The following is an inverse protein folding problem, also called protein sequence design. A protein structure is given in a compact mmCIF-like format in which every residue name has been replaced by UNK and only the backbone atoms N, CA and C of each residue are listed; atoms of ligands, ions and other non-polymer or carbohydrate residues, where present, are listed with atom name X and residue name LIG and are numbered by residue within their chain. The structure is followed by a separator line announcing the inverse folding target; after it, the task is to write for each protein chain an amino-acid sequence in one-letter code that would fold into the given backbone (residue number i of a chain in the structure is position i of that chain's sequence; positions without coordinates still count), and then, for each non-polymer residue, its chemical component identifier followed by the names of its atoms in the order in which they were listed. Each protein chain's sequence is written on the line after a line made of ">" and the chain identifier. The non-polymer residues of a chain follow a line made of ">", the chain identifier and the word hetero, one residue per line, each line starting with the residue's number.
data_IF_942438462559
#
_entry.id   IF_942438462559
#
_cell.length_a   1.000
_cell.length_b   1.000
_cell.length_c   1.000
_cell.angle_alpha   90.00
_cell.angle_beta   90.00
_cell.angle_gamma   90.00
#
_symmetry.space_group_name_H-M   'P 1'
#
loop_
_entity.id
_entity.type
_entity.pdbx_description
1 polymer ?
#
# COMPACT_ATOMS: atom_id res chain seq x y z
N UNK A 1 -13.04 15.07 -8.64
CA UNK A 1 -13.94 15.93 -9.78
C UNK A 1 -13.46 17.49 -10.01
N UNK A 2 -13.77 17.38 -11.53
CA UNK A 2 -13.18 18.88 -12.51
C UNK A 2 -13.51 18.89 -14.24
N UNK A 3 -13.26 19.78 -14.85
CA UNK A 3 -13.50 19.71 -16.49
C UNK A 3 -11.75 19.26 -16.37
N UNK A 4 -12.09 18.53 -17.70
CA UNK A 4 -10.67 17.80 -18.38
C UNK A 4 -9.49 19.44 -18.37
N UNK A 5 -8.69 18.53 -18.20
CA UNK A 5 -7.06 19.65 -17.87
C UNK A 5 -7.14 20.39 -17.10
N UNK A 6 -8.19 20.26 -15.62
CA UNK A 6 -7.76 21.11 -14.82
C UNK A 6 -7.13 21.07 -13.74
N UNK A 7 -6.35 19.73 -14.17
CA UNK A 7 -4.71 19.53 -13.27
C UNK A 7 -5.62 18.03 -12.40
N UNK A 8 -6.39 17.36 -12.46
CA UNK A 8 -6.83 16.40 -11.03
C UNK A 8 -5.89 15.88 -11.11
N UNK A 9 -5.09 14.74 -12.25
CA UNK A 9 -4.17 13.66 -11.62
C UNK A 9 -2.75 14.15 -11.28
N UNK A 10 -2.57 15.57 -11.56
CA UNK A 10 -1.18 16.25 -11.29
C UNK A 10 -1.65 16.67 -9.85
N UNK A 11 -2.61 17.24 -9.69
CA UNK A 11 -3.09 17.83 -8.04
C UNK A 11 -3.02 16.31 -7.18
N UNK A 12 -3.53 15.05 -7.48
CA UNK A 12 -3.66 13.42 -6.64
C UNK A 12 -2.01 13.21 -6.62
N UNK A 13 -1.37 13.41 -7.78
CA UNK A 13 0.46 13.07 -7.98
C UNK A 13 0.98 13.99 -6.37
N UNK A 14 0.87 15.15 -6.86
CA UNK A 14 1.63 16.08 -5.82
C UNK A 14 0.86 16.24 -4.53
N UNK A 15 -0.51 15.49 -3.62
CA UNK A 15 -0.46 15.37 -2.91
C UNK A 15 -0.21 13.95 -2.18
N UNK A 16 -0.28 12.95 -3.31
CA UNK A 16 0.74 11.88 -3.15
C UNK A 16 2.04 11.51 -2.17
N UNK A 17 2.91 13.12 -3.33
CA UNK A 17 4.59 12.48 -2.87
C UNK A 17 4.76 11.57 -3.73
N UNK A 18 4.70 10.50 -4.48
CA UNK A 18 5.22 10.09 -4.83
C UNK A 18 4.55 10.13 -6.52
N UNK A 19 5.65 10.01 -7.49
CA UNK A 19 5.17 10.01 -8.80
C UNK A 19 4.30 8.38 -9.22
N UNK A 20 3.05 8.72 -8.80
CA UNK A 20 2.12 7.22 -9.31
C UNK A 20 2.25 7.29 -10.56
N UNK A 21 3.09 6.02 -10.68
CA UNK A 21 3.65 5.26 -12.10
C UNK A 21 1.99 5.17 -12.65
N UNK A 22 1.71 5.41 -13.84
CA UNK A 22 0.97 5.15 -14.32
C UNK A 22 1.05 3.79 -14.95
N UNK A 23 0.68 2.60 -14.45
CA UNK A 23 0.99 1.68 -15.37
C UNK A 23 -0.22 1.21 -15.79
N UNK A 24 -0.18 1.57 -17.29
CA UNK A 24 -0.96 1.60 -17.91
C UNK A 24 -1.83 2.84 -18.98
N UNK A 25 -0.98 3.27 -19.50
CA UNK A 25 -1.74 4.26 -20.68
C UNK A 25 -1.61 2.97 -21.96
N UNK A 26 -2.89 2.47 -22.36
CA UNK A 26 -3.33 1.98 -23.48
C UNK A 26 -3.63 3.45 -23.83
N UNK A 27 -4.08 4.07 -24.96
CA UNK A 27 -4.45 5.62 -25.43
C UNK A 27 -5.94 5.05 -26.16
N UNK A 28 -6.98 4.14 -24.93
CA UNK A 28 -8.11 4.50 -25.35
C UNK A 28 -8.74 3.38 -24.12
N UNK A 29 -8.22 3.63 -22.17
CA UNK A 29 -9.02 3.27 -21.70
C UNK A 29 -8.94 4.62 -20.31
N UNK A 30 -9.45 5.34 -20.63
CA UNK A 30 -9.08 6.73 -19.51
C UNK A 30 -10.72 6.85 -18.74
N UNK A 31 -11.84 5.49 -19.21
CA UNK A 31 -13.22 5.16 -18.46
C UNK A 31 -13.07 5.04 -16.45
N UNK A 32 -11.91 4.45 -16.36
CA UNK A 32 -12.05 4.04 -14.85
C UNK A 32 -11.08 4.87 -14.14
N UNK A 33 -11.90 4.89 -13.09
CA UNK A 33 -11.21 5.16 -11.36
C UNK A 33 -9.63 5.00 -10.88
N UNK A 34 -8.97 6.03 -11.04
CA UNK A 34 -7.56 6.03 -10.51
C UNK A 34 -7.80 6.29 -8.87
N UNK A 35 -7.54 5.45 -8.28
CA UNK A 35 -7.23 4.90 -6.36
C UNK A 35 -6.27 5.52 -6.41
N UNK A 36 -6.00 6.06 -5.37
CA UNK A 36 -4.28 6.34 -4.40
C UNK A 36 -4.28 6.54 -2.84
N UNK A 37 -3.74 6.20 -2.36
CA UNK A 37 -3.84 5.41 -1.34
C UNK A 37 -2.26 6.81 -0.47
N UNK A 38 -2.89 7.47 0.50
CA UNK A 38 -2.04 8.67 0.77
C UNK A 38 -2.24 8.28 2.60
N UNK A 39 -1.02 8.53 3.07
CA UNK A 39 -0.88 8.05 4.27
C UNK A 39 -0.09 9.84 4.83
N UNK A 40 -0.52 9.89 6.13
CA UNK A 40 0.17 11.32 6.63
C UNK A 40 -0.91 11.80 7.72
N UNK A 41 0.26 11.99 9.34
CA UNK A 41 0.37 12.03 10.75
C UNK A 41 -1.05 10.91 10.50
N UNK A 42 -0.72 9.65 11.23
CA UNK A 42 -1.20 8.88 11.48
C UNK A 42 -2.64 8.13 10.49
N UNK A 43 -3.08 9.19 9.56
CA UNK A 43 -4.23 8.79 9.26
C UNK A 43 -3.93 8.48 7.81
N UNK A 44 -5.27 7.75 6.92
CA UNK A 44 -4.49 7.11 5.42
C UNK A 44 -6.15 7.20 4.80
N UNK A 45 -6.25 7.98 3.89
CA UNK A 45 -6.88 7.59 2.85
C UNK A 45 -7.16 7.73 1.95
N UNK A 46 -8.18 7.42 0.76
CA UNK A 46 -7.99 7.66 -0.57
C UNK A 46 -8.48 8.17 -1.29
N UNK A 47 -7.90 8.47 -2.35
CA UNK A 47 -7.48 9.79 -3.23
C UNK A 47 -8.41 8.99 -4.89
N UNK A 48 -9.54 9.68 -4.72
CA UNK A 48 -9.95 8.77 -6.58
C UNK A 48 -10.11 9.99 -7.47
N UNK A 49 -9.35 9.89 -8.38
CA UNK A 49 -9.38 10.73 -9.42
C UNK A 49 -10.57 10.38 -10.60
N UNK A 50 -11.37 10.95 -10.89
CA UNK A 50 -12.46 10.58 -11.81
C UNK A 50 -12.38 10.90 -12.89
N UNK A 51 -13.00 10.30 -13.99
CA UNK A 51 -12.10 10.72 -15.41
C UNK A 51 -12.90 12.17 -15.84
N UNK A 52 -12.36 13.14 -16.51
CA UNK A 52 -12.60 14.79 -17.02
C UNK A 52 -14.16 14.40 -17.22
N UNK A 53 -14.76 15.01 -16.73
CA UNK A 53 -16.28 14.91 -17.34
C UNK A 53 -16.06 16.01 -18.39
N UNK A 54 -16.65 15.40 -19.58
CA UNK A 54 -16.76 16.21 -20.88
C UNK A 54 -15.86 16.27 -22.08
N UNK A 55 -15.50 14.89 -22.89
CA UNK A 55 -15.29 15.44 -24.37
C UNK A 55 -16.74 15.32 -25.09
N UNK A 56 -17.59 14.82 -25.35
CA UNK A 56 -19.15 15.20 -25.67
C UNK A 56 -20.07 14.67 -24.86
N UNK A 57 -20.98 16.14 -24.94
CA UNK A 57 -22.13 16.23 -24.41
C UNK A 57 -23.59 15.13 -24.76
N UNK A 58 -23.41 14.67 -26.08
CA UNK A 58 -24.27 13.67 -26.46
C UNK A 58 -24.15 12.08 -26.07
N UNK A 59 -23.26 11.70 -25.72
CA UNK A 59 -22.82 10.59 -25.20
C UNK A 59 -22.96 10.43 -23.99
N UNK A 60 -23.69 10.99 -23.07
CA UNK A 60 -23.86 10.52 -21.70
C UNK A 60 -25.08 9.28 -21.67
N UNK A 61 -24.50 8.52 -21.70
CA UNK A 61 -24.98 7.11 -21.56
C UNK A 61 -25.17 6.86 -19.59
N UNK A 62 -26.70 7.28 -19.54
CA UNK A 62 -27.14 6.90 -18.15
C UNK A 62 -26.08 5.59 -17.40
N UNK A 63 -25.26 4.66 -17.54
CA UNK A 63 -24.62 3.94 -17.06
C UNK A 63 -23.50 4.73 -16.24
N UNK A 64 -23.23 5.72 -17.33
CA UNK A 64 -21.21 6.41 -16.81
C UNK A 64 -22.49 7.90 -15.67
N UNK A 65 -23.49 8.36 -15.59
CA UNK A 65 -23.88 9.47 -14.60
C UNK A 65 -24.79 8.06 -13.14
N UNK A 66 -25.19 6.80 -13.73
CA UNK A 66 -25.13 5.83 -12.91
C UNK A 66 -23.88 5.44 -11.79
N UNK A 67 -22.99 5.27 -12.79
CA UNK A 67 -21.17 5.17 -12.04
C UNK A 67 -20.83 6.51 -11.13
N UNK A 68 -21.17 7.38 -11.12
CA UNK A 68 -20.50 8.89 -11.21
C UNK A 68 -21.11 9.13 -9.25
N UNK A 69 -22.88 8.63 -9.64
CA UNK A 69 -23.47 9.11 -8.61
C UNK A 69 -23.00 8.14 -7.29
N UNK A 70 -22.57 6.75 -7.80
CA UNK A 70 -22.50 5.85 -6.85
C UNK A 70 -20.86 6.11 -6.30
N UNK A 71 -20.39 7.05 -7.06
CA UNK A 71 -18.74 7.58 -6.60
C UNK A 71 -18.84 8.78 -6.03
N UNK A 72 -19.66 9.43 -6.28
CA UNK A 72 -20.27 10.70 -5.36
C UNK A 72 -20.34 10.11 -3.85
N UNK A 73 -21.36 9.15 -4.13
CA UNK A 73 -22.42 8.48 -3.16
C UNK A 73 -21.12 8.19 -1.62
N UNK A 74 -20.20 7.34 -2.16
CA UNK A 74 -19.54 6.68 -1.33
C UNK A 74 -18.12 7.73 -0.97
N UNK A 75 -17.93 8.69 -1.52
CA UNK A 75 -17.22 9.79 -1.11
C UNK A 75 -17.81 10.50 0.13
N UNK A 76 -16.89 10.70 1.38
CA UNK A 76 -16.98 11.06 2.34
C UNK A 76 -16.80 13.09 2.05
N UNK A 77 -15.59 13.10 1.30
CA UNK A 77 -15.11 14.71 1.26
C UNK A 77 -15.21 14.60 -0.47
N UNK A 78 -15.41 15.47 -0.78
CA UNK A 78 -14.92 15.84 -2.17
C UNK A 78 -14.45 17.27 -2.54
N UNK A 79 -13.67 16.78 -3.85
CA UNK A 79 -12.52 17.86 -4.14
C UNK A 79 -13.07 18.61 -5.65
N UNK A 80 -13.67 19.58 -5.51
CA UNK A 80 -14.22 20.47 -6.80
C UNK A 80 -12.84 21.14 -7.04
N UNK A 81 -11.81 20.51 -8.68
CA UNK A 81 -10.84 21.08 -9.40
C UNK A 81 -11.46 22.27 -10.28
N UNK A 82 -10.76 23.14 -10.24
CA UNK A 82 -11.48 23.98 -11.06
C UNK A 82 -9.95 24.82 -11.43
N UNK A 83 -9.65 24.94 -12.79
CA UNK A 83 -8.29 26.00 -13.20
C UNK A 83 -8.69 27.47 -13.21
N UNK A 84 -8.01 27.91 -12.73
CA UNK A 84 -8.68 29.19 -12.62
C UNK A 84 -8.15 30.24 -14.00
N UNK A 85 -7.49 29.38 -14.68
CA UNK A 85 -7.50 30.23 -16.30
C UNK A 85 -9.05 29.52 -17.41
N UNK A 86 -9.61 29.22 -16.79
CA UNK A 86 -10.87 28.64 -17.76
C UNK A 86 -11.87 29.69 -17.87
N UNK A 87 -11.96 29.13 -18.93
CA UNK A 87 -13.25 30.13 -19.85
C UNK A 87 -14.80 29.03 -20.13
N UNK A 88 -14.31 27.80 -19.81
CA UNK A 88 -15.34 26.82 -19.73
C UNK A 88 -16.58 27.06 -18.76
N UNK A 89 -17.08 28.18 -18.32
CA UNK A 89 -17.98 28.34 -17.37
C UNK A 89 -19.35 26.75 -17.78
N UNK A 90 -19.98 26.90 -18.93
CA UNK A 90 -20.94 26.03 -19.15
C UNK A 90 -20.37 24.70 -18.65
N UNK A 91 -19.37 24.33 -18.90
CA UNK A 91 -18.81 23.15 -18.46
C UNK A 91 -18.88 23.00 -16.65
N UNK A 92 -17.92 23.53 -16.04
CA UNK A 92 -18.39 24.25 -14.56
C UNK A 92 -19.75 23.97 -13.70
N UNK A 93 -20.59 25.00 -14.30
CA UNK A 93 -21.93 25.12 -14.40
C UNK A 93 -22.93 23.43 -13.96
N UNK A 94 -22.06 22.73 -14.97
CA UNK A 94 -23.01 21.17 -15.42
C UNK A 94 -22.35 20.52 -14.46
N UNK A 95 -20.96 20.28 -13.96
CA UNK A 95 -20.66 19.90 -12.78
C UNK A 95 -21.10 20.32 -11.56
N UNK A 96 -21.53 21.37 -11.01
CA UNK A 96 -21.70 22.30 -10.34
C UNK A 96 -23.46 21.75 -10.16
N UNK A 97 -24.34 21.99 -10.78
CA UNK A 97 -25.42 21.43 -10.90
C UNK A 97 -25.29 19.99 -10.82
N UNK A 98 -25.03 18.66 -10.83
CA UNK A 98 -24.61 17.88 -10.60
C UNK A 98 -24.11 17.54 -9.37
N UNK A 99 -23.06 18.13 -8.62
CA UNK A 99 -22.45 18.16 -7.36
C UNK A 99 -24.29 18.36 -6.21
N UNK A 100 -24.76 19.75 -6.52
CA UNK A 100 -25.71 19.96 -6.18
C UNK A 100 -26.50 19.12 -5.74
N UNK A 101 -27.44 18.27 -7.09
CA UNK A 101 -28.31 17.19 -6.74
C UNK A 101 -27.79 15.66 -6.15
N UNK A 102 -26.41 15.71 -5.84
CA UNK A 102 -26.34 13.94 -6.08
C UNK A 102 -25.22 14.08 -4.15
N UNK A 103 -24.82 15.34 -3.81
CA UNK A 103 -24.73 15.35 -2.20
C UNK A 103 -25.44 15.55 -1.59
N UNK A 104 -24.76 14.71 -0.32
CA UNK A 104 -25.57 14.40 0.85
C UNK A 104 -25.09 15.21 2.21
N UNK A 105 -26.22 15.82 3.03
CA UNK A 105 -25.95 17.00 3.95
C UNK A 105 -24.66 16.28 4.76
N UNK A 106 -24.63 14.87 4.71
CA UNK A 106 -23.03 14.70 5.64
C UNK A 106 -21.58 14.80 5.17
N UNK A 107 -21.77 15.16 3.60
CA UNK A 107 -20.78 14.76 2.73
C UNK A 107 -20.04 16.31 2.47
N UNK A 108 -18.80 16.77 2.46
CA UNK A 108 -18.00 18.12 2.13
C UNK A 108 -17.79 17.98 1.30
N UNK A 109 -17.64 19.46 0.63
CA UNK A 109 -17.06 19.82 -0.45
C UNK A 109 -16.11 20.85 -0.43
N UNK A 110 -15.05 20.96 -0.87
CA UNK A 110 -14.20 21.60 -1.05
C UNK A 110 -13.61 21.87 -2.39
N UNK A 111 -13.50 23.30 -2.53
CA UNK A 111 -12.91 23.82 -4.19
C UNK A 111 -12.05 23.84 -4.09
N UNK A 112 -10.90 23.30 -4.86
CA UNK A 112 -9.56 23.79 -5.28
C UNK A 112 -9.02 24.27 -6.37
N UNK A 113 -8.79 25.86 -6.15
CA UNK A 113 -8.65 26.72 -7.53
C UNK A 113 -7.08 25.92 -7.59
N UNK A 114 -6.95 25.29 -8.74
CA UNK A 114 -5.20 25.04 -9.31
C UNK A 114 -5.31 26.04 -10.49
N UNK A 115 -3.31 25.50 -10.78
CA UNK A 115 -2.60 26.03 -11.35
C UNK A 115 -2.38 27.91 -11.30
N UNK A 116 -2.77 28.20 -9.91
CA UNK A 116 -2.19 29.38 -9.16
C UNK A 116 -0.61 29.77 -8.81
N UNK A 117 -0.03 30.19 -10.21
CA UNK A 117 1.57 30.25 -10.07
C UNK A 117 1.79 30.99 -9.09
N UNK A 118 1.33 32.44 -9.08
CA UNK A 118 1.87 33.60 -8.74
C UNK A 118 1.08 34.24 -7.31
N UNK A 119 0.63 33.60 -6.04
CA UNK A 119 -0.25 34.07 -5.40
C UNK A 119 0.21 35.46 -4.98
N UNK A 120 0.84 36.00 -4.87
CA UNK A 120 1.11 37.66 -4.34
C UNK A 120 0.21 38.45 -5.30
N UNK A 121 -0.53 38.10 -6.61
CA UNK A 121 -0.86 38.87 -7.91
C UNK A 121 -2.00 37.97 -8.54
N UNK A 122 -2.20 37.31 -7.51
CA UNK A 122 -3.70 36.24 -8.17
C UNK A 122 -4.78 37.23 -7.52
N UNK A 123 -5.75 37.60 -8.60
CA UNK A 123 -7.22 37.96 -8.18
C UNK A 123 -7.76 36.89 -9.33
N UNK A 124 -8.86 36.46 -7.70
CA UNK A 124 -9.72 35.10 -8.67
C UNK A 124 -10.71 36.03 -9.56
N UNK A 125 -10.80 35.63 -10.57
CA UNK A 125 -12.45 35.87 -11.15
C UNK A 125 -13.54 35.60 -10.83
N UNK A 126 -14.17 36.98 -10.76
CA UNK A 126 -15.46 37.16 -9.67
C UNK A 126 -16.45 35.77 -10.10
N UNK A 127 -16.48 35.41 -11.57
CA UNK A 127 -17.60 34.32 -12.10
C UNK A 127 -17.25 33.05 -11.01
N UNK A 128 -15.96 32.58 -10.76
CA UNK A 128 -15.60 31.45 -10.00
C UNK A 128 -16.19 31.58 -8.89
N UNK A 129 -16.37 32.85 -7.90
CA UNK A 129 -16.71 32.40 -6.81
C UNK A 129 -18.36 31.74 -6.55
N UNK A 130 -19.19 31.56 -7.56
CA UNK A 130 -20.76 31.18 -7.36
C UNK A 130 -19.91 29.18 -7.29
N UNK A 131 -18.69 29.25 -7.44
CA UNK A 131 -18.43 27.61 -7.57
C UNK A 131 -17.84 27.18 -6.44
N UNK A 132 -17.59 28.13 -4.79
CA UNK A 132 -17.10 27.77 -3.62
C UNK A 132 -17.91 27.27 -2.79
N UNK A 133 -17.72 25.85 -1.94
CA UNK A 133 -18.63 25.34 -1.29
C UNK A 133 -18.31 25.64 0.07
N UNK A 134 -18.07 24.58 1.01
CA UNK A 134 -17.47 24.46 2.36
C UNK A 134 -16.21 25.07 2.78
N UNK A 135 -15.38 25.50 1.91
CA UNK A 135 -14.21 25.55 1.85
C UNK A 135 -13.36 26.05 0.44
N UNK A 136 -11.86 26.61 0.60
CA UNK A 136 -11.79 26.72 -1.11
C UNK A 136 -10.20 26.80 -0.64
N UNK A 137 -9.41 26.30 -1.70
CA UNK A 137 -7.78 26.40 -1.03
C UNK A 137 -7.19 26.77 -3.15
N UNK A 138 -6.53 27.62 -2.82
CA UNK A 138 -5.18 27.84 -3.99
C UNK A 138 -4.03 26.75 -3.78
N UNK A 139 -3.95 26.15 -5.13
CA UNK A 139 -2.72 25.23 -5.80
C UNK A 139 -2.10 25.28 -6.64
N UNK A 140 -1.07 25.32 -6.51
CA UNK A 140 -0.08 25.29 -7.81
C UNK A 140 0.05 23.45 -7.98
N UNK A 141 -0.30 22.34 -8.66
CA UNK A 141 -0.18 20.97 -8.68
C UNK A 141 1.01 20.85 -9.23
N UNK A 142 1.76 21.71 -9.96
CA UNK A 142 3.29 21.44 -10.71
C UNK A 142 4.13 22.10 -9.52
N UNK A 143 4.22 23.21 -9.30
CA UNK A 143 5.22 23.97 -8.50
C UNK A 143 4.87 23.21 -6.58
N UNK A 144 4.01 22.66 -6.74
CA UNK A 144 3.27 22.41 -5.20
C UNK A 144 3.22 23.29 -4.05
N UNK A 145 3.18 24.46 -4.64
CA UNK A 145 2.77 25.20 -4.06
C UNK A 145 0.87 25.36 -3.43
N UNK A 146 0.62 25.61 -2.21
CA UNK A 146 -0.67 25.84 -1.80
C UNK A 146 -1.10 24.24 -1.13
N UNK A 147 0.18 23.20 -1.92
CA UNK A 147 -0.67 21.35 -1.33
C UNK A 147 -0.70 21.12 -0.03
N UNK A 148 0.18 21.65 0.89
CA UNK A 148 0.60 21.06 2.40
C UNK A 148 -0.94 22.17 3.09
N UNK A 149 -0.93 23.00 3.17
CA UNK A 149 -2.28 23.64 3.23
C UNK A 149 -3.24 22.72 2.90
N UNK A 150 -3.74 22.42 1.46
CA UNK A 150 -4.93 21.42 1.34
C UNK A 150 -4.78 20.01 2.20
N UNK A 151 -3.47 19.43 1.88
CA UNK A 151 -3.09 18.33 2.26
C UNK A 151 -3.45 18.57 4.70
N UNK A 152 -3.54 19.54 4.49
CA UNK A 152 -3.68 19.50 5.84
C UNK A 152 -5.34 19.81 6.59
N UNK A 153 -6.00 20.24 5.41
CA UNK A 153 -7.55 20.03 5.55
C UNK A 153 -8.47 18.90 5.63
N UNK A 154 -7.42 18.70 4.03
CA UNK A 154 -7.90 17.32 4.02
C UNK A 154 -7.59 16.19 5.18
N UNK A 155 -6.94 16.08 6.26
CA UNK A 155 -6.18 15.60 7.22
C UNK A 155 -7.41 15.85 8.92
N UNK A 156 -7.46 17.13 8.50
CA UNK A 156 -8.58 17.25 9.60
C UNK A 156 -10.07 17.28 9.24
N UNK A 157 -10.39 17.28 8.03
CA UNK A 157 -12.01 16.88 8.10
C UNK A 157 -12.42 15.64 7.38
N UNK A 158 -11.23 14.79 7.51
CA UNK A 158 -11.41 13.51 8.08
C UNK A 158 -11.33 12.85 9.56
N UNK A 159 -12.50 12.90 10.28
CA UNK A 159 -12.65 12.47 11.23
C UNK A 159 -12.07 11.10 11.55
N UNK A 160 -11.94 10.76 12.98
CA UNK A 160 -10.80 9.45 13.10
C UNK A 160 -11.78 8.56 13.56
N UNK A 161 -12.96 7.92 11.88
CA UNK A 161 -12.73 6.63 12.26
C UNK A 161 -11.72 5.80 11.71
N UNK A 162 -10.92 5.00 12.86
CA UNK A 162 -10.44 3.56 13.28
C UNK A 162 -10.60 3.12 12.24
N UNK A 163 -12.09 2.57 11.83
CA UNK A 163 -12.54 1.12 11.50
C UNK A 163 -12.38 1.00 9.69
N UNK A 164 -12.14 2.32 9.08
CA UNK A 164 -12.00 2.09 7.46
C UNK A 164 -10.28 2.32 7.44
N UNK A 165 -9.89 2.56 8.42
CA UNK A 165 -7.98 2.30 8.10
C UNK A 165 -7.45 1.11 8.24
N UNK A 166 -8.39 0.36 9.47
CA UNK A 166 -8.04 -1.12 9.67
C UNK A 166 -8.17 -2.20 8.14
N UNK A 167 -8.95 -1.84 7.42
CA UNK A 167 -9.18 -2.33 5.95
C UNK A 167 -8.10 -2.19 4.91
N UNK A 168 -7.53 -1.21 5.42
CA UNK A 168 -6.73 -1.32 3.78
C UNK A 168 -5.64 -1.40 4.17
N UNK A 169 -4.81 -1.89 5.39
CA UNK A 169 -3.73 -2.79 5.50
C UNK A 169 -3.85 -3.73 5.84
N UNK A 170 -4.93 -4.46 5.64
CA UNK A 170 -5.01 -6.05 5.71
C UNK A 170 -4.86 -6.51 4.58
N UNK A 171 -4.08 -6.45 3.68
CA UNK A 171 -4.06 -7.56 2.64
C UNK A 171 -3.17 -8.22 2.70
N UNK A 172 -3.40 -9.23 2.05
CA UNK A 172 -2.42 -11.01 2.11
C UNK A 172 -1.69 -10.95 0.33
N UNK A 173 -0.72 -10.89 0.00
CA UNK A 173 -0.52 -11.12 -1.23
C UNK A 173 -0.09 -12.69 -1.64
N UNK A 174 -0.63 -13.82 -2.27
CA UNK A 174 -0.16 -15.44 -2.62
C UNK A 174 0.28 -15.08 -3.66
N UNK A 175 2.01 -15.18 -3.87
CA UNK A 175 3.30 -15.26 -4.50
C UNK A 175 4.11 -16.47 -4.98
N UNK A 176 5.01 -16.72 -5.78
CA UNK A 176 5.55 -17.77 -5.87
C UNK A 176 5.63 -18.10 -7.10
N UNK A 177 6.10 -19.28 -7.43
CA UNK A 177 6.42 -20.08 -9.00
C UNK A 177 4.88 -20.66 -9.56
N UNK A 178 4.65 -20.51 -10.88
CA UNK A 178 3.59 -21.82 -11.40
C UNK A 178 3.81 -22.90 -11.06
N UNK A 179 2.60 -23.38 -10.59
CA UNK A 179 2.71 -24.57 -9.90
C UNK A 179 3.13 -24.86 -8.40
N UNK A 180 3.03 -24.15 -8.14
CA UNK A 180 4.08 -24.01 -6.57
C UNK A 180 2.63 -24.30 -5.64
N UNK A 181 1.81 -24.09 -6.16
CA UNK A 181 0.22 -24.70 -5.91
C UNK A 181 -0.49 -23.51 -5.01
N UNK A 182 -0.15 -21.86 -5.01
CA UNK A 182 -0.51 -20.69 -5.40
C UNK A 182 -2.87 -21.13 -4.98
N UNK A 183 -3.26 -21.25 -6.08
CA UNK A 183 -4.21 -21.22 -6.06
C UNK A 183 -4.94 -22.42 -5.76
N UNK A 184 -4.03 -23.60 -5.39
CA UNK A 184 -5.07 -24.66 -4.47
C UNK A 184 -4.65 -23.83 -2.89
N UNK A 185 -3.79 -23.40 -2.79
CA UNK A 185 -3.84 -22.38 -1.42
C UNK A 185 -4.80 -21.68 -1.15
N UNK A 186 -5.37 -20.79 -2.21
CA UNK A 186 -6.03 -19.79 -1.90
C UNK A 186 -7.55 -20.31 -2.69
N UNK A 187 -7.90 -21.59 -2.96
CA UNK A 187 -9.17 -21.91 -2.93
C UNK A 187 -9.66 -23.15 -1.37
N UNK A 188 -8.10 -23.56 -1.05
CA UNK A 188 -8.55 -24.07 0.27
C UNK A 188 -8.58 -22.83 1.65
N UNK A 189 -7.61 -21.90 1.54
CA UNK A 189 -8.69 -20.83 2.32
C UNK A 189 -10.06 -20.41 1.97
N UNK A 190 -10.42 -20.34 1.10
CA UNK A 190 -11.68 -19.47 0.68
C UNK A 190 -12.73 -21.20 1.38
N UNK A 191 -12.25 -22.36 1.31
CA UNK A 191 -13.44 -23.33 1.59
C UNK A 191 -13.49 -23.81 3.09
N UNK A 192 -12.51 -23.31 3.59
CA UNK A 192 -12.28 -23.38 5.59
C UNK A 192 -13.55 -22.83 5.59
N UNK A 193 -14.53 -22.85 6.81
CA UNK A 193 -15.55 -22.10 7.15
C UNK A 193 -15.54 -20.64 7.43
N UNK A 194 -14.66 -20.12 6.96
CA UNK A 194 -14.18 -19.31 7.27
C UNK A 194 -14.37 -17.49 6.46
N UNK A 195 -14.83 -17.82 5.03
CA UNK A 195 -15.00 -16.97 4.14
C UNK A 195 -16.30 -16.26 4.33
N UNK A 196 -16.21 -15.29 4.61
CA UNK A 196 -17.08 -14.23 4.50
C UNK A 196 -17.06 -13.99 3.18
N UNK A 197 -17.79 -14.63 2.10
CA UNK A 197 -17.84 -13.74 0.31
C UNK A 197 -18.83 -12.96 0.69
N UNK A 198 -18.72 -11.61 0.72
CA UNK A 198 -18.79 -10.63 0.21
C UNK A 198 -18.85 -10.09 -1.18
N UNK A 199 -19.79 -11.35 -1.79
CA UNK A 199 -19.57 -10.71 -3.53
C UNK A 199 -20.22 -9.64 -3.84
N UNK A 200 -19.46 -8.44 -3.89
CA UNK A 200 -19.38 -7.12 -4.20
C UNK A 200 -19.33 -7.14 -5.73
N UNK A 201 -20.53 -7.57 -6.16
CA UNK A 201 -20.81 -8.03 -7.86
C UNK A 201 -20.19 -6.83 -8.14
N UNK A 202 -19.08 -6.19 -8.65
CA UNK A 202 -18.55 -4.97 -9.36
C UNK A 202 -17.16 -4.74 -10.17
N UNK A 203 -17.53 -5.44 -11.36
CA UNK A 203 -16.46 -5.01 -12.31
C UNK A 203 -15.29 -5.04 -12.31
N UNK A 204 -14.22 -6.08 -12.76
CA UNK A 204 -13.37 -6.17 -13.87
C UNK A 204 -12.83 -7.24 -13.80
N UNK A 205 -12.13 -7.64 -14.91
CA UNK A 205 -11.96 -9.01 -15.32
C UNK A 205 -10.54 -8.71 -14.68
N UNK A 206 -9.46 -8.84 -14.04
CA UNK A 206 -8.70 -8.87 -13.57
C UNK A 206 -7.44 -8.89 -12.28
N UNK A 207 -8.47 -9.11 -11.36
CA UNK A 207 -8.21 -9.27 -10.01
C UNK A 207 -9.21 -10.07 -9.31
N UNK A 208 -9.14 -10.96 -8.79
CA UNK A 208 -9.74 -11.80 -7.65
C UNK A 208 -9.34 -11.62 -6.15
N UNK A 209 -9.68 -10.37 -6.11
CA UNK A 209 -9.66 -10.23 -4.27
C UNK A 209 -11.24 -10.64 -3.35
N UNK A 210 -10.37 -11.73 -2.94
CA UNK A 210 -11.19 -12.26 -1.61
C UNK A 210 -11.31 -11.60 -0.23
N UNK A 211 -12.12 -11.79 0.92
CA UNK A 211 -12.28 -11.41 1.88
C UNK A 211 -12.13 -12.77 3.29
N UNK A 212 -11.45 -12.52 3.76
CA UNK A 212 -11.26 -14.25 4.14
C UNK A 212 -11.07 -13.79 6.07
N UNK A 213 -11.51 -14.63 6.84
CA UNK A 213 -11.13 -13.83 7.97
C UNK A 213 -10.22 -15.25 8.78
N UNK A 214 -8.99 -14.46 9.54
CA UNK A 214 -8.51 -14.89 10.68
C UNK A 214 -8.71 -14.51 11.75
N UNK A 215 -9.54 -15.32 12.87
CA UNK A 215 -10.06 -14.67 14.20
C UNK A 215 -10.74 -13.84 13.94
N UNK A 216 -10.56 -13.03 14.51
CA UNK A 216 -11.52 -11.64 14.44
C UNK A 216 -11.08 -10.68 13.54
N UNK A 217 -10.36 -10.93 12.75
CA UNK A 217 -9.81 -9.72 11.29
C UNK A 217 -10.07 -10.61 10.08
N UNK A 218 -10.32 -9.38 9.37
CA UNK A 218 -10.98 -9.95 8.19
C UNK A 218 -8.98 -8.86 7.25
N UNK A 219 -9.08 -10.10 6.20
CA UNK A 219 -8.37 -9.56 5.02
C UNK A 219 -8.82 -9.93 3.60
N UNK A 220 -8.14 -8.82 3.02
CA UNK A 220 -8.53 -9.12 1.65
C UNK A 220 -6.96 -9.92 1.11
N UNK A 221 -7.12 -11.23 0.63
CA UNK A 221 -6.30 -11.77 -0.15
C UNK A 221 -6.42 -11.84 -2.14
N UNK A 222 -5.39 -11.03 -2.15
CA UNK A 222 -5.01 -10.60 -3.75
C UNK A 222 -4.55 -12.05 -4.34
N UNK A 223 -5.14 -12.67 -5.28
CA UNK A 223 -4.64 -14.09 -5.90
C UNK A 223 -3.27 -13.19 -7.29
N UNK A 224 -2.57 -14.23 -7.38
CA UNK A 224 -1.37 -13.83 -8.75
C UNK A 224 -2.25 -14.30 -10.07
N UNK A 225 -2.71 -15.25 -9.46
CA UNK A 225 -3.16 -16.58 -10.27
C UNK A 225 -3.99 -16.61 -11.63
N UNK A 226 -5.01 -15.42 -11.56
CA UNK A 226 -5.84 -15.30 -12.49
C UNK A 226 -5.73 -14.43 -13.80
N UNK A 227 -4.47 -14.58 -14.35
CA UNK A 227 -4.00 -13.77 -15.17
C UNK A 227 -3.93 -15.44 -16.90
N UNK A 228 -4.73 -14.58 -17.69
CA UNK A 228 -5.33 -15.62 -18.84
C UNK A 228 -3.80 -16.16 -19.62
N UNK A 229 -3.72 -17.36 -19.80
CA UNK A 229 -2.38 -18.20 -20.44
C UNK A 229 -2.79 -18.21 -21.92
N UNK A 230 -1.87 -16.72 -22.62
CA UNK A 230 -1.86 -16.79 -24.07
C UNK A 230 -0.92 -15.99 -24.12
N UNK A 231 0.28 -16.47 -24.90
CA UNK A 231 1.93 -16.18 -25.43
C UNK A 231 2.75 -15.97 -24.63
N UNK A 232 3.82 -16.93 -25.51
CA UNK A 232 4.96 -16.42 -25.40
C UNK A 232 6.16 -16.10 -24.55
N UNK A 233 6.55 -17.45 -24.05
CA UNK A 233 7.71 -18.46 -22.47
C UNK A 233 8.80 -16.73 -22.15
N UNK A 234 9.56 -16.11 -22.83
CA UNK A 234 10.09 -15.16 -22.87
C UNK A 234 9.69 -13.72 -22.30
N UNK A 235 8.43 -13.63 -22.91
CA UNK A 235 7.56 -11.92 -21.99
C UNK A 235 7.14 -12.84 -20.45
N UNK A 236 6.32 -13.73 -20.26
CA UNK A 236 5.65 -14.11 -19.57
C UNK A 236 6.53 -13.94 -18.41
N UNK A 237 8.08 -14.66 -17.78
CA UNK A 237 8.58 -14.13 -17.05
C UNK A 237 8.74 -12.93 -16.30
N UNK A 238 8.68 -11.73 -17.26
CA UNK A 238 8.97 -10.77 -16.77
C UNK A 238 7.82 -10.13 -16.73
N UNK A 239 6.56 -10.40 -16.70
CA UNK A 239 5.41 -10.12 -17.01
C UNK A 239 4.41 -10.70 -14.99
N UNK A 240 5.10 -11.89 -14.75
CA UNK A 240 4.57 -12.10 -13.54
C UNK A 240 5.44 -11.74 -12.53
N UNK A 241 6.85 -11.28 -12.79
CA UNK A 241 7.97 -10.26 -11.39
C UNK A 241 6.65 -8.76 -11.63
N UNK A 242 6.68 -8.30 -12.53
CA UNK A 242 6.11 -6.84 -12.78
C UNK A 242 4.69 -6.95 -12.03
N UNK A 243 3.70 -7.70 -11.88
CA UNK A 243 2.50 -8.38 -11.30
C UNK A 243 2.42 -8.31 -10.56
N UNK A 244 3.91 -9.30 -9.58
CA UNK A 244 4.02 -9.33 -8.24
C UNK A 244 4.72 -8.28 -7.42
N UNK A 245 4.76 -7.32 -8.28
CA UNK A 245 4.95 -5.90 -7.24
C UNK A 245 4.30 -5.26 -7.48
N UNK A 246 2.98 -5.33 -8.40
CA UNK A 246 2.26 -4.41 -7.97
C UNK A 246 1.05 -5.11 -7.02
N UNK A 247 1.34 -6.25 -6.48
CA UNK A 247 0.43 -6.48 -5.64
C UNK A 247 1.05 -6.14 -4.60
N UNK A 248 2.29 -6.20 -3.90
CA UNK A 248 3.09 -6.06 -2.74
C UNK A 248 2.77 -4.63 -2.56
N UNK A 249 2.99 -3.61 -3.42
CA UNK A 249 2.59 -2.51 -2.78
C UNK A 249 1.51 -1.94 -2.03
N UNK A 250 0.66 -2.76 -2.44
CA UNK A 250 -0.83 -2.86 -1.15
C UNK A 250 -1.05 -3.98 -0.24
N UNK A 251 0.15 -4.46 -0.02
CA UNK A 251 -0.42 -5.87 0.90
C UNK A 251 1.12 -6.20 1.98
N UNK A 252 0.50 -6.04 3.38
CA UNK A 252 1.17 -6.25 4.18
C UNK A 252 2.06 -7.28 4.77
N UNK A 253 1.46 -8.37 4.26
CA UNK A 253 1.90 -9.98 4.24
C UNK A 253 1.99 -10.22 3.02
N UNK A 254 2.95 -11.11 2.40
CA UNK A 254 2.87 -11.89 1.66
C UNK A 254 2.95 -13.52 1.86
N UNK A 255 2.42 -14.34 0.89
CA UNK A 255 2.86 -15.84 1.67
C UNK A 255 3.51 -16.20 -0.05
N UNK A 256 4.25 -16.66 0.41
CA UNK A 256 5.89 -17.10 -0.68
C UNK A 256 5.76 -18.62 -0.88
N UNK A 257 5.03 -19.13 -1.68
CA UNK A 257 4.25 -20.34 -2.01
C UNK A 257 5.25 -20.85 -2.73
N UNK A 258 6.49 -21.84 -1.96
CA UNK A 258 7.36 -22.82 -3.10
C UNK A 258 6.89 -24.27 -2.63
N UNK A 259 7.55 -24.91 -3.69
CA UNK A 259 7.04 -26.13 -3.97
C UNK A 259 8.17 -27.28 -3.42
N UNK A 260 8.15 -27.74 -2.11
CA UNK A 260 8.88 -28.29 -1.45
C UNK A 260 9.67 -29.48 -2.03
N UNK A 261 8.92 -29.81 -3.02
CA UNK A 261 10.18 -30.86 -4.03
C UNK A 261 11.05 -30.55 -4.57
N UNK A 262 10.91 -28.84 -5.16
CA UNK A 262 11.75 -28.40 -5.68
C UNK A 262 12.95 -27.47 -4.65
N UNK A 263 12.87 -26.96 -3.35
CA UNK A 263 13.28 -26.54 -2.69
C UNK A 263 13.05 -25.09 -3.21
N UNK A 264 13.69 -24.19 -2.33
CA UNK A 264 14.13 -23.02 -2.55
C UNK A 264 15.62 -22.61 -3.61
N UNK A 265 14.81 -21.59 -4.20
CA UNK A 265 16.25 -21.40 -5.12
C UNK A 265 16.36 -19.77 -5.63
N UNK A 266 16.92 -19.28 -7.06
CA UNK A 266 17.25 -18.09 -6.84
C UNK A 266 16.26 -17.08 -7.01
N UNK A 267 14.97 -17.48 -7.52
CA UNK A 267 13.94 -16.56 -8.23
C UNK A 267 13.27 -16.58 -6.98
N UNK A 268 13.43 -17.25 -5.42
CA UNK A 268 12.10 -17.18 -4.80
C UNK A 268 13.30 -16.39 -3.37
N UNK A 269 14.19 -16.24 -3.52
CA UNK A 269 15.64 -15.13 -2.86
C UNK A 269 15.36 -14.07 -3.42
N UNK A 270 14.93 -13.65 -4.64
CA UNK A 270 14.28 -12.73 -4.94
C UNK A 270 13.30 -11.83 -4.81
N UNK A 271 12.40 -13.22 -4.93
CA UNK A 271 11.19 -12.62 -4.64
C UNK A 271 10.63 -12.40 -2.98
N UNK A 272 11.91 -13.17 -2.06
CA UNK A 272 11.76 -12.70 -0.81
C UNK A 272 12.26 -11.09 -0.69
N UNK A 273 13.79 -11.15 -1.66
CA UNK A 273 14.22 -9.36 -1.57
C UNK A 273 12.92 -8.21 -1.78
N UNK A 274 12.62 -8.56 -2.50
CA UNK A 274 11.35 -7.33 -3.10
C UNK A 274 10.37 -7.44 -2.28
N UNK A 275 9.67 -8.84 -1.42
CA UNK A 275 9.05 -8.31 -0.41
C UNK A 275 9.26 -7.23 0.58
N UNK A 276 10.44 -7.32 0.69
CA UNK A 276 11.57 -6.36 2.46
C UNK A 276 11.75 -5.34 1.87
N UNK A 277 12.40 -5.20 0.20
CA UNK A 277 11.91 -3.56 -0.49
C UNK A 277 11.17 -2.66 -0.50
N UNK A 278 9.63 -3.40 -0.81
CA UNK A 278 8.58 -3.41 -0.27
C UNK A 278 7.99 -3.16 0.95
N UNK A 279 8.92 -3.68 1.89
CA UNK A 279 8.07 -3.36 2.94
C UNK A 279 6.83 -4.56 3.55
N UNK A 280 7.08 -5.31 2.53
CA UNK A 280 5.86 -6.36 2.99
C UNK A 280 5.94 -7.59 3.94
N UNK A 281 5.68 -8.02 4.49
CA UNK A 281 6.49 -9.23 5.60
C UNK A 281 6.30 -10.59 4.57
N UNK A 282 7.31 -11.14 4.37
CA UNK A 282 7.06 -12.58 3.30
C UNK A 282 6.95 -14.06 4.93
N UNK A 283 6.05 -14.65 4.52
CA UNK A 283 6.00 -15.88 5.40
C UNK A 283 6.18 -16.78 4.23
N UNK A 284 7.16 -17.81 4.17
CA UNK A 284 7.70 -18.76 3.37
C UNK A 284 6.82 -19.83 3.69
N UNK A 285 6.31 -20.47 2.48
CA UNK A 285 4.97 -21.75 2.59
C UNK A 285 5.32 -22.38 2.06
N UNK A 286 6.40 -23.88 2.61
CA UNK A 286 6.96 -25.10 1.85
C UNK A 286 5.90 -25.65 1.12
N UNK A 287 5.23 -25.63 0.35
CA UNK A 287 3.95 -26.40 -0.27
C UNK A 287 4.14 -28.15 -0.70
N UNK A 288 3.20 -28.74 -0.55
CA UNK A 288 3.39 -30.18 -0.88
C UNK A 288 4.61 -30.44 -0.15
N UNK A 289 4.48 -30.55 1.29
CA UNK A 289 5.25 -31.06 2.15
C UNK A 289 5.06 -32.48 2.26
N UNK A 290 3.92 -33.14 2.22
CA UNK A 290 3.33 -34.70 2.51
C UNK A 290 4.31 -35.42 0.78
N UNK A 291 4.75 -34.91 0.42
CA UNK A 291 5.18 -35.20 -1.32
C UNK A 291 6.36 -36.16 -0.67
N UNK A 292 7.21 -35.37 0.44
CA UNK A 292 8.59 -36.02 0.69
C UNK A 292 8.34 -37.19 1.38
N UNK A 293 9.85 -37.58 1.20
CA UNK A 293 10.23 -38.65 2.11
C UNK A 293 10.91 -37.65 3.04
N UNK A 294 10.97 -38.69 4.58
CA UNK A 294 11.88 -38.00 5.60
C UNK A 294 13.40 -37.74 5.90
N UNK A 295 14.13 -38.34 4.77
CA UNK A 295 14.98 -38.06 4.05
C UNK A 295 15.39 -36.74 3.64
N UNK A 296 14.39 -36.62 2.66
CA UNK A 296 14.13 -35.40 1.93
C UNK A 296 13.81 -34.03 2.81
N UNK A 297 12.99 -34.39 3.67
CA UNK A 297 12.06 -33.55 4.47
C UNK A 297 13.77 -33.01 5.67
N UNK A 298 14.82 -33.60 5.80
CA UNK A 298 16.11 -33.20 6.74
C UNK A 298 16.91 -32.30 5.51
N UNK A 299 17.46 -32.77 4.40
CA UNK A 299 17.84 -32.43 3.59
C UNK A 299 17.26 -31.17 3.19
N UNK A 300 16.14 -30.89 2.65
CA UNK A 300 15.60 -29.59 2.49
C UNK A 300 15.74 -28.55 3.74
N UNK A 301 15.98 -29.25 4.96
CA UNK A 301 15.90 -28.22 6.44
C UNK A 301 17.05 -27.83 6.45
N UNK A 302 17.99 -28.19 5.66
CA UNK A 302 19.43 -28.12 5.90
C UNK A 302 19.77 -26.90 5.11
N UNK A 303 18.91 -27.02 4.15
CA UNK A 303 19.26 -26.06 3.30
C UNK A 303 18.86 -24.43 3.28
N UNK A 304 17.32 -24.54 3.68
CA UNK A 304 16.52 -24.10 4.33
C UNK A 304 17.56 -22.73 5.11
N UNK A 305 18.30 -23.55 6.14
CA UNK A 305 18.57 -22.65 7.05
C UNK A 305 19.56 -22.31 6.40
N UNK A 306 20.67 -22.80 5.71
CA UNK A 306 21.91 -22.45 5.09
C UNK A 306 21.53 -20.88 4.03
N UNK A 307 20.28 -21.35 3.19
CA UNK A 307 20.07 -20.45 2.52
C UNK A 307 19.39 -18.89 3.14
N UNK A 308 18.55 -19.24 3.89
CA UNK A 308 17.99 -18.07 4.85
C UNK A 308 18.85 -17.43 6.02
N UNK A 309 20.21 -18.00 6.77
CA UNK A 309 20.97 -17.35 7.48
C UNK A 309 20.94 -15.75 7.54
N UNK A 310 20.52 -15.22 6.37
CA UNK A 310 20.20 -13.58 6.01
C UNK A 310 19.15 -13.56 6.93
N UNK A 311 17.99 -14.42 6.74
CA UNK A 311 16.87 -13.87 7.03
C UNK A 311 15.90 -14.57 7.84
N UNK A 312 17.02 -15.11 8.90
CA UNK A 312 17.08 -15.88 10.15
C UNK A 312 15.15 -15.61 11.09
N UNK A 313 14.94 -14.41 10.93
CA UNK A 313 13.13 -13.84 11.44
C UNK A 313 12.26 -14.37 10.43
N UNK A 314 12.61 -14.69 9.27
CA UNK A 314 11.52 -15.25 8.05
C UNK A 314 10.74 -16.61 8.82
N UNK A 315 9.52 -16.46 9.08
CA UNK A 315 8.52 -17.56 9.10
C UNK A 315 8.33 -18.60 8.35
N UNK A 316 8.48 -19.82 8.72
CA UNK A 316 8.32 -20.57 7.25
C UNK A 316 7.30 -22.05 8.10
N UNK A 317 6.39 -22.17 7.02
CA UNK A 317 5.72 -22.95 7.59
C UNK A 317 5.56 -24.11 6.58
N UNK A 318 5.40 -25.55 6.82
CA UNK A 318 5.52 -26.70 5.69
C UNK A 318 3.93 -27.06 5.57
N UNK A 319 3.31 -26.82 4.69
CA UNK A 319 1.91 -27.34 4.17
C UNK A 319 2.02 -28.51 3.50
N UNK A 320 0.78 -28.86 3.00
CA UNK A 320 -0.18 -29.67 1.97
C UNK A 320 -1.30 -28.49 2.05
N UNK A 321 -1.49 -27.74 1.21
CA UNK A 321 -2.38 -27.12 0.39
C UNK A 321 -3.67 -28.15 -0.21
N UNK A 322 -3.58 -28.88 -0.98
CA UNK A 322 -4.33 -30.12 -1.48
C UNK A 322 -5.00 -30.58 0.11
N UNK A 323 -4.00 -31.43 0.63
CA UNK A 323 -4.78 -32.18 1.91
C UNK A 323 -5.17 -31.32 3.21
N UNK A 324 -4.85 -29.89 2.97
CA UNK A 324 -4.89 -29.50 4.38
C UNK A 324 -4.04 -29.04 5.32
N UNK A 325 -3.24 -30.28 5.31
CA UNK A 325 -2.36 -30.44 6.28
C UNK A 325 -1.53 -28.99 6.79
N UNK A 326 -1.57 -28.60 8.31
CA UNK A 326 -0.47 -27.31 8.33
C UNK A 326 -1.12 -26.06 8.15
N UNK A 327 -2.57 -25.78 7.31
CA UNK A 327 -3.15 -24.51 6.47
C UNK A 327 -3.54 -24.12 7.68
N UNK A 328 -3.94 -24.74 9.13
CA UNK A 328 -4.67 -24.19 10.19
C UNK A 328 -3.65 -23.28 11.00
N UNK A 329 -2.19 -23.32 11.02
CA UNK A 329 -1.41 -22.81 11.42
C UNK A 329 -1.03 -21.62 10.74
N UNK A 330 -1.91 -21.29 9.62
CA UNK A 330 -1.44 -19.67 9.18
C UNK A 330 -2.20 -18.80 10.25
N UNK A 331 -3.57 -18.99 10.84
CA UNK A 331 -3.99 -18.46 11.58
C UNK A 331 -2.90 -18.13 12.56
N UNK A 332 -2.96 -18.91 13.19
CA UNK A 332 -2.07 -18.71 14.63
C UNK A 332 -0.84 -17.71 14.46
N UNK A 333 -0.04 -17.89 13.29
CA UNK A 333 0.78 -17.37 12.77
C UNK A 333 0.46 -15.43 12.21
N UNK A 334 -0.89 -15.05 11.29
CA UNK A 334 -1.26 -14.05 11.29
C UNK A 334 -1.33 -13.58 11.92
N UNK A 335 -1.68 -13.73 13.61
CA UNK A 335 -2.52 -13.23 14.36
C UNK A 335 -1.41 -12.57 15.04
N UNK A 336 -0.19 -13.79 15.60
CA UNK A 336 1.27 -13.38 16.04
C UNK A 336 1.62 -12.19 15.59
N UNK A 337 2.11 -12.36 13.93
CA UNK A 337 2.40 -11.03 13.08
C UNK A 337 1.27 -10.34 13.11
N UNK A 338 0.37 -9.79 13.16
CA UNK A 338 -0.73 -9.29 13.47
C UNK A 338 -0.10 -7.95 14.82
N UNK A 339 0.31 -8.79 15.72
CA UNK A 339 0.02 -8.05 16.66
C UNK A 339 1.52 -7.57 17.04
N UNK A 340 2.77 -8.06 16.22
CA UNK A 340 3.86 -7.57 16.10
C UNK A 340 3.66 -6.20 15.35
N UNK A 341 3.44 -6.79 13.76
CA UNK A 341 2.87 -5.08 13.22
C UNK A 341 2.33 -3.85 13.49
N UNK A 342 1.15 -4.34 14.76
CA UNK A 342 0.78 -3.18 15.94
C UNK A 342 1.66 -2.89 16.75
N UNK A 343 2.33 -2.93 17.05
CA UNK A 343 3.17 -3.01 18.14
C UNK A 343 3.75 -1.13 18.19
N UNK A 344 3.47 -0.46 18.88
CA UNK A 344 3.41 1.13 18.96
C UNK A 344 4.54 0.98 20.19
N UNK A 345 5.81 1.57 19.64
CA UNK A 345 6.96 1.89 20.97
C UNK A 345 6.58 3.18 21.01
N UNK A 346 6.84 3.83 22.11
CA UNK A 346 6.93 5.07 22.85
C UNK A 346 8.43 6.20 22.44
N UNK A 347 8.40 7.08 21.59
CA UNK A 347 9.68 7.90 21.48
C UNK A 347 10.79 8.11 22.78
N UNK A 348 10.27 8.10 23.53
CA UNK A 348 10.55 8.06 25.25
C UNK A 348 11.95 7.01 25.57
N UNK A 349 10.53 5.46 25.71
CA UNK A 349 11.33 4.62 25.74
C UNK A 349 12.54 3.84 24.48
N UNK A 350 12.15 4.53 23.45
CA UNK A 350 13.41 4.58 22.34
C UNK A 350 14.59 4.70 22.20
N UNK A 351 14.54 6.18 22.87
CA UNK A 351 15.51 6.92 23.15
C UNK A 351 16.69 6.47 24.35
N UNK A 352 15.78 6.11 25.28
CA UNK A 352 16.50 5.59 26.45
C UNK A 352 17.35 4.42 26.00
N UNK A 353 16.55 3.16 25.75
CA UNK A 353 16.91 2.15 25.08
C UNK A 353 18.13 2.34 24.24
N UNK A 354 18.60 3.13 22.82
CA UNK A 354 19.34 3.83 22.14
C UNK A 354 20.44 4.59 22.56
N UNK A 355 20.29 5.43 23.45
CA UNK A 355 21.53 6.06 24.40
C UNK A 355 22.31 4.88 25.31
N UNK A 356 21.38 4.39 25.89
CA UNK A 356 22.29 3.42 26.58
C UNK A 356 22.95 2.09 25.75
N UNK A 357 22.25 1.98 24.54
CA UNK A 357 23.47 1.02 23.45
C UNK A 357 24.63 1.64 22.89
N UNK A 358 24.00 3.17 22.73
CA UNK A 358 25.12 3.71 22.06
C UNK A 358 26.19 4.22 22.99
N UNK A 359 26.00 4.25 24.02
CA UNK A 359 27.08 4.11 24.95
C UNK A 359 27.94 3.04 25.69
N UNK A 360 27.38 2.12 25.45
CA UNK A 360 27.58 0.60 25.60
C UNK A 360 28.98 0.23 24.70
N UNK A 361 28.25 0.54 23.45
CA UNK A 361 28.64 -0.37 22.11
C UNK A 361 28.58 0.38 21.54
N UNK A 362 29.56 2.10 21.46
CA UNK A 362 29.41 2.44 19.95
C UNK A 362 29.56 2.20 18.98
N UNK A 363 29.32 2.57 17.95
CA UNK A 363 29.69 2.24 16.39
C UNK A 363 31.30 2.81 16.25
N UNK A 364 31.84 1.53 15.50
CA UNK A 364 33.20 2.02 14.91
C UNK A 364 33.55 3.53 14.05
N UNK A 365 34.34 4.17 14.10
CA UNK A 365 34.20 5.38 13.35
C UNK A 365 34.21 4.99 11.76
N UNK A 366 33.77 6.05 11.30
CA UNK A 366 33.49 5.62 9.56
C UNK A 366 34.29 7.11 8.96
N UNK A 367 35.66 7.02 8.46
CA UNK A 367 36.06 8.06 7.49
C UNK A 367 36.42 8.78 8.56
N UNK A 368 37.17 8.31 10.03
CA UNK A 368 37.72 8.94 11.12
C UNK A 368 36.47 9.35 12.20
N UNK A 369 35.39 9.60 11.51
CA UNK A 369 34.83 10.12 12.59
C UNK A 369 33.18 9.24 13.02
N UNK A 370 33.07 8.77 14.45
CA UNK A 370 32.28 8.16 15.22
C UNK A 370 30.68 9.24 15.12
N UNK A 371 29.32 8.00 14.74
CA UNK A 371 28.13 8.43 14.66
C UNK A 371 27.93 8.98 16.34
N UNK A 372 27.43 9.70 16.20
CA UNK A 372 26.39 10.10 17.58
C UNK A 372 24.91 10.02 17.10
N UNK A 373 24.48 9.07 17.91
CA UNK A 373 22.63 9.55 18.03
C UNK A 373 22.42 10.38 18.25
N UNK A 374 21.40 11.55 17.63
CA UNK A 374 20.68 12.68 17.65
C UNK A 374 19.40 12.21 18.58
N UNK A 375 18.66 11.51 17.46
CA UNK A 375 17.26 11.15 18.01
C UNK A 375 16.57 9.88 17.24
N UNK A 376 15.93 9.61 17.80
CA UNK A 376 15.30 8.02 17.37
C UNK A 376 13.52 8.12 17.46
N UNK A 377 12.78 7.98 16.48
CA UNK A 377 11.24 7.59 16.65
C UNK A 377 10.95 6.28 15.70
N UNK A 378 9.88 5.99 16.02
CA UNK A 378 9.03 5.18 15.58
C UNK A 378 7.93 6.00 14.56
N UNK A 379 8.33 5.69 13.24
CA UNK A 379 6.97 7.04 12.45
C UNK A 379 6.34 5.89 11.74
N UNK A 380 6.42 4.60 11.56
CA UNK A 380 4.65 4.30 11.21
C UNK A 380 5.06 2.57 11.97
N UNK A 381 3.81 1.84 11.87
CA UNK A 381 3.46 0.29 12.73
C UNK A 381 3.10 -0.26 11.61
N UNK A 382 2.80 -0.33 10.26
CA UNK A 382 2.55 -1.40 8.88
C UNK A 382 3.86 -1.10 8.05
N UNK A 383 4.95 -1.65 7.71
CA UNK A 383 5.72 -2.30 8.98
C UNK A 383 5.94 -1.41 9.86
N UNK A 384 7.02 -1.97 11.66
CA UNK A 384 7.33 -1.18 12.22
C UNK A 384 8.15 -0.40 11.48
N UNK A 385 8.66 1.22 11.47
CA UNK A 385 9.17 1.68 10.60
C UNK A 385 10.15 2.92 12.06
N UNK A 386 11.02 2.66 11.74
CA UNK A 386 12.11 3.63 12.62
C UNK A 386 12.95 4.49 11.71
N UNK A 387 13.08 6.02 12.39
CA UNK A 387 13.88 6.75 11.60
C UNK A 387 15.23 7.28 12.98
N UNK A 388 16.35 6.53 12.73
CA UNK A 388 17.55 7.31 13.42
C UNK A 388 18.21 8.74 12.91
N UNK A 389 18.04 9.58 13.72
CA UNK A 389 18.53 10.61 13.28
C UNK A 389 20.20 10.84 14.23
N UNK A 390 21.05 11.23 13.12
CA UNK A 390 22.55 10.94 13.51
C UNK A 390 23.51 11.92 13.16
N UNK A 391 24.47 11.96 14.14
CA UNK A 391 25.66 13.08 13.24
C UNK A 391 26.66 12.23 12.55
N UNK A 392 26.94 11.96 11.36
CA UNK A 392 27.20 10.72 10.72
C UNK A 392 27.34 9.60 10.27
N UNK A 393 27.83 8.82 9.28
CA UNK A 393 27.56 7.66 9.16
C UNK A 393 27.33 6.29 10.00
N UNK A 394 27.14 5.41 9.78
CA UNK A 394 27.03 4.53 10.61
C UNK A 394 27.29 3.23 9.72
N UNK A 395 28.49 1.84 10.16
CA UNK A 395 28.45 1.23 9.59
C UNK A 395 27.45 -0.05 9.16
N UNK A 396 27.61 -0.83 7.83
CA UNK A 396 26.33 -1.66 7.62
C UNK A 396 26.43 -2.53 8.56
N UNK A 397 27.26 -3.27 9.33
CA UNK A 397 27.26 -4.63 10.28
C UNK A 397 26.68 -3.82 11.90
N UNK A 398 26.87 -2.19 11.81
CA UNK A 398 25.96 -1.65 12.95
C UNK A 398 24.74 -1.44 12.98
N UNK A 399 24.26 -1.07 11.90
CA UNK A 399 22.88 -1.38 11.24
C UNK A 399 22.35 -2.69 11.25
N UNK A 400 22.79 -3.27 10.81
CA UNK A 400 22.48 -4.93 11.34
C UNK A 400 22.28 -5.44 13.00
N UNK A 401 23.08 -4.57 13.64
CA UNK A 401 23.02 -5.17 15.12
C UNK A 401 21.86 -4.20 15.45
N UNK A 402 21.76 -2.90 15.75
CA UNK A 402 20.78 -2.20 16.05
C UNK A 402 19.29 -2.79 15.29
N UNK A 403 19.04 -3.54 14.08
CA UNK A 403 18.07 -4.49 13.64
C UNK A 403 17.91 -5.51 14.40
N UNK A 404 18.73 -6.38 15.41
CA UNK A 404 18.95 -7.34 15.86
C UNK A 404 18.11 -7.04 17.33
N UNK A 405 18.63 -5.64 17.48
CA UNK A 405 18.62 -4.75 19.27
C UNK A 405 16.55 -4.68 19.16
N UNK A 406 16.53 -3.76 17.96
CA UNK A 406 14.81 -4.17 18.28
C UNK A 406 13.84 -5.29 18.16
N UNK A 407 14.58 -6.10 17.43
CA UNK A 407 13.66 -7.78 17.51
C UNK A 407 14.17 -8.52 18.74
N UNK A 408 14.92 -8.45 19.22
CA UNK A 408 15.40 -9.27 20.33
C UNK A 408 14.40 -8.09 21.77
N UNK A 409 14.33 -7.00 21.68
CA UNK A 409 13.93 -6.14 23.15
C UNK A 409 12.22 -5.94 22.71
N UNK A 410 11.81 -5.71 21.22
CA UNK A 410 10.15 -5.66 21.13
C UNK A 410 9.58 -6.98 20.52
N UNK A 411 10.22 -8.40 20.62
CA UNK A 411 9.53 -9.55 19.99
C UNK A 411 9.30 -9.02 18.49
N UNK A 412 9.77 -8.82 17.78
CA UNK A 412 9.88 -8.71 16.08
C UNK A 412 10.32 -9.76 15.30
N UNK A 413 9.93 -10.77 16.11
CA UNK A 413 10.69 -12.15 15.42
C UNK A 413 10.75 -12.15 14.26
N UNK A 414 9.01 -12.16 13.69
CA UNK A 414 8.89 -13.01 12.08
C UNK A 414 8.47 -11.50 10.95
N UNK A 415 8.50 -10.49 11.47
CA UNK A 415 7.78 -9.62 10.83
C UNK A 415 9.09 -8.28 9.97
N UNK A 416 9.00 -7.76 8.85
CA UNK A 416 9.89 -6.91 8.27
C UNK A 416 10.00 -5.71 8.88
N UNK A 417 11.15 -5.28 9.09
CA UNK A 417 11.55 -4.06 10.04
C UNK A 417 11.99 -2.91 8.90
N UNK A 418 11.47 -1.61 8.65
CA UNK A 418 12.14 -0.51 7.94
C UNK A 418 12.54 0.46 8.84
N UNK A 419 13.92 0.24 8.94
CA UNK A 419 15.09 1.26 9.24
C UNK A 419 15.86 2.27 8.47
N UNK A 420 15.55 3.40 8.44
CA UNK A 420 16.13 4.40 8.01
C UNK A 420 17.23 4.90 9.05
N UNK A 421 18.44 5.68 8.50
CA UNK A 421 19.80 6.41 8.92
C UNK A 421 19.29 7.68 8.15
N UNK A 422 19.77 8.69 9.07
CA UNK A 422 19.26 10.03 8.44
C UNK A 422 20.27 11.05 9.22
N UNK A 423 21.10 11.46 8.80
CA UNK A 423 22.56 11.98 8.68
C UNK A 423 21.77 14.05 9.39
#
# INVERSE_FOLDING_TARGET
>A
IGLPNSGKSSLVNALSRKKVSIIGSTPNTTRDKVSTTIKRNDKVFNISDLPGYLEDPDELNEKFQNKLKAYLNDAKLIMFVIDVHTTNYSGLDKIHSLLQKNINKEQKVITVFNKCENFKKFELNTELYKYIYDSDYYVSSIHKLGTEELMEALTKSMSSNTDSIKNTYKSIAIIGKPNSGKSTLFNKLLNEERAIVSSISGTTRDRLEETIKFDSDSYNIIDTAGVPRKKQKNQIDRYASSLAVGQLENSVIAFLVVDAKQGINFEDMRLISECIENKVTPILIMNKWDLLKEEEKLFINKNIASLLKKYSWLKILRISALNGKGVKNLNTVIYELQKQLSTRITTHELNILFREIWTKKPPHPFRGRRAKLKYVTQYDVYPPSFSFILSGRVPINYQNFIDNRLRDTYNFDNICLNIKFKN
#
